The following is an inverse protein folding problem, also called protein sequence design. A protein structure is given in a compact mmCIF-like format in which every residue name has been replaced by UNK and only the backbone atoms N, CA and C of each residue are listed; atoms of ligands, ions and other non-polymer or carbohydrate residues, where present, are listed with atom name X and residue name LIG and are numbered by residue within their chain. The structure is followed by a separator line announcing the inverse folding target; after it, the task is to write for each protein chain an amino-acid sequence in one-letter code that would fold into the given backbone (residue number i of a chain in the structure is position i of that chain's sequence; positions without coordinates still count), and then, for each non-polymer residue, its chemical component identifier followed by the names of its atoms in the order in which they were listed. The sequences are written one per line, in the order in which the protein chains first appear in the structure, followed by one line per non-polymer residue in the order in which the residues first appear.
data_IF_840815834341
#
_entry.id   IF_840815834341
#
_cell.length_a   1.000
_cell.length_b   1.000
_cell.length_c   1.000
_cell.angle_alpha   90.00
_cell.angle_beta   90.00
_cell.angle_gamma   90.00
#
_symmetry.space_group_name_H-M   'P 1'
#
loop_
_entity.id
_entity.type
_entity.pdbx_description
1 polymer ?
#
# COMPACT_ATOMS: atom_id res chain seq x y z
N UNK A 1 -17.89 -4.44 11.02
CA UNK A 1 -17.76 -4.16 9.40
C UNK A 1 -18.53 -3.90 8.76
N UNK A 2 -18.29 -2.48 7.68
CA UNK A 2 -18.98 -1.57 6.96
C UNK A 2 -18.87 -1.54 5.81
N UNK A 3 -20.00 -1.80 4.85
CA UNK A 3 -19.74 -1.58 3.50
C UNK A 3 -20.63 -0.08 2.83
N UNK A 4 -19.99 0.70 1.72
CA UNK A 4 -20.10 1.96 1.17
C UNK A 4 -19.95 2.01 0.04
N UNK A 5 -20.23 3.01 -1.11
CA UNK A 5 -19.55 3.11 -1.99
C UNK A 5 -19.21 4.78 -1.73
N UNK A 6 -17.89 4.81 -2.69
CA UNK A 6 -17.34 6.19 -3.24
C UNK A 6 -16.76 5.96 -4.59
N UNK A 7 -16.63 7.34 -5.05
CA UNK A 7 -16.55 7.53 -6.28
C UNK A 7 -16.42 5.95 -7.45
N UNK A 8 -17.84 4.96 -7.33
CA UNK A 8 -17.83 3.92 -7.94
C UNK A 8 -17.48 3.14 -7.31
N UNK A 9 -16.90 2.98 -6.33
CA UNK A 9 -15.67 1.73 -5.99
C UNK A 9 -16.60 1.46 -4.94
N UNK A 10 -16.68 0.37 -4.67
CA UNK A 10 -17.07 -0.83 -3.16
C UNK A 10 -15.64 -0.33 -2.22
N UNK A 11 -16.56 0.26 -1.11
CA UNK A 11 -15.55 0.33 0.20
C UNK A 11 -15.53 -0.94 1.41
N UNK A 12 -15.07 -1.54 1.81
CA UNK A 12 -15.10 -1.78 3.32
C UNK A 12 -14.21 -1.23 4.30
N UNK A 13 -15.30 -1.05 5.22
CA UNK A 13 -14.36 -0.59 6.68
C UNK A 13 -14.64 -1.53 7.72
N UNK A 14 -13.71 -2.26 8.22
CA UNK A 14 -13.36 -3.42 8.88
C UNK A 14 -12.99 -2.54 10.49
N UNK A 15 -13.29 -3.19 11.45
CA UNK A 15 -12.97 -2.16 12.82
C UNK A 15 -14.00 -1.08 13.73
N UNK A 16 -13.12 -0.63 14.33
CA UNK A 16 -14.85 0.32 15.07
C UNK A 16 -14.66 2.03 14.70
N UNK A 17 -14.88 2.78 14.81
CA UNK A 17 -15.16 4.58 14.53
C UNK A 17 -14.46 4.85 15.56
N UNK A 18 -13.98 4.37 16.51
CA UNK A 18 -12.95 4.69 17.54
C UNK A 18 -11.52 4.74 17.29
N UNK A 19 -11.61 4.22 16.32
CA UNK A 19 -10.19 3.66 16.22
C UNK A 19 -8.97 5.07 15.53
N UNK A 20 -7.82 5.42 16.02
CA UNK A 20 -7.23 6.22 16.34
C UNK A 20 -6.30 5.97 15.05
N UNK A 21 -5.89 5.17 14.33
CA UNK A 21 -5.10 4.57 12.59
C UNK A 21 -6.07 3.94 12.02
N UNK A 22 -6.21 4.82 11.09
CA UNK A 22 -6.82 4.29 9.39
C UNK A 22 -5.88 3.47 8.43
N UNK A 23 -6.02 2.64 7.93
CA UNK A 23 -4.88 1.54 7.00
C UNK A 23 -5.83 1.83 5.77
N UNK A 24 -5.19 2.60 4.40
CA UNK A 24 -5.87 2.76 3.34
C UNK A 24 -5.45 1.51 2.71
N UNK A 25 -5.96 0.52 1.87
CA UNK A 25 -5.60 -0.69 1.31
C UNK A 25 -6.23 -0.81 0.03
N UNK A 26 -5.68 -0.37 -1.21
CA UNK A 26 -6.48 -1.16 -2.35
C UNK A 26 -6.45 -2.14 -2.33
N UNK A 27 -7.47 -3.20 -3.14
CA UNK A 27 -7.92 -4.77 -2.86
C UNK A 27 -7.79 -4.56 -4.09
N UNK A 28 -7.82 -6.31 -4.80
CA UNK A 28 -8.87 -6.16 -6.22
C UNK A 28 -9.45 -6.80 -6.08
N UNK A 29 -9.93 -7.50 -4.83
CA UNK A 29 -11.79 -7.66 -4.60
C UNK A 29 -12.20 -7.86 -2.87
N UNK A 30 -11.54 -8.60 -2.07
CA UNK A 30 -11.87 -8.72 -0.89
C UNK A 30 -10.94 -9.17 0.50
N UNK A 31 -9.70 -8.87 -0.33
CA UNK A 31 -8.35 -8.98 0.23
C UNK A 31 -8.47 -8.78 2.13
N UNK A 32 -9.35 -8.01 2.37
CA UNK A 32 -8.95 -6.98 3.13
C UNK A 32 -9.35 -8.06 4.84
N UNK A 33 -10.31 -8.90 4.67
CA UNK A 33 -11.20 -9.55 5.82
C UNK A 33 -10.15 -10.19 6.40
N UNK A 34 -9.24 -11.05 5.77
CA UNK A 34 -8.57 -12.51 6.02
C UNK A 34 -7.23 -11.17 6.94
N UNK A 35 -6.88 -10.22 6.33
CA UNK A 35 -5.82 -9.54 7.18
C UNK A 35 -5.95 -9.18 7.97
N UNK A 36 -7.01 -8.27 7.81
CA UNK A 36 -7.32 -7.56 9.48
C UNK A 36 -7.85 -8.80 10.06
N UNK A 37 -8.55 -9.85 10.71
CA UNK A 37 -8.60 -10.87 11.26
C UNK A 37 -7.21 -11.62 11.91
N UNK A 38 -6.35 -11.52 11.06
CA UNK A 38 -5.15 -11.75 11.99
C UNK A 38 -4.39 -10.68 12.79
N UNK A 39 -5.06 -9.85 13.03
CA UNK A 39 -4.44 -8.53 13.79
C UNK A 39 -4.96 -9.12 14.85
N UNK A 40 -3.91 -8.82 16.40
CA UNK A 40 -4.46 -9.18 17.69
C UNK A 40 -5.88 -8.56 18.29
N UNK A 41 -6.30 -8.81 19.33
CA UNK A 41 -7.70 -7.98 19.06
C UNK A 41 -6.77 -6.15 19.88
N UNK A 42 -5.93 -5.94 20.45
CA UNK A 42 -5.49 -4.91 21.18
C UNK A 42 -5.43 -3.70 19.69
N UNK A 43 -4.45 -4.65 18.20
CA UNK A 43 -4.55 -4.07 17.51
C UNK A 43 -6.05 -3.52 16.79
N UNK A 44 -6.62 -4.67 16.48
CA UNK A 44 -7.72 -4.51 16.13
C UNK A 44 -8.81 -3.35 16.63
N UNK A 45 -8.92 -3.28 18.11
CA UNK A 45 -9.70 -1.97 18.81
C UNK A 45 -8.72 -0.97 18.75
N UNK A 46 -7.58 -0.51 18.05
CA UNK A 46 -7.02 0.86 17.53
C UNK A 46 -6.91 0.90 16.84
N UNK A 47 -7.95 0.36 15.11
CA UNK A 47 -7.00 0.59 14.32
C UNK A 47 -8.63 0.16 13.45
N UNK A 48 -8.85 0.66 12.63
CA UNK A 48 -9.41 0.55 11.13
C UNK A 48 -8.82 0.74 9.98
N UNK A 49 -9.32 -0.79 9.38
CA UNK A 49 -8.83 -1.03 7.79
C UNK A 49 -9.98 -1.09 6.43
N UNK A 50 -9.65 0.45 5.63
CA UNK A 50 -10.84 0.81 4.75
C UNK A 50 -9.92 0.12 3.23
N UNK A 51 -10.10 -1.41 3.20
CA UNK A 51 -10.16 -0.98 1.78
C UNK A 51 -11.05 -0.85 0.34
N UNK A 52 -10.86 -0.45 -0.15
CA UNK A 52 -11.03 -0.02 -1.93
C UNK A 52 -11.23 -1.07 -2.91
N UNK A 53 -11.49 -1.20 -3.75
CA UNK A 53 -11.95 -2.62 -4.93
C UNK A 53 -11.28 -1.59 -5.56
N UNK A 54 -10.48 -2.23 -6.47
CA UNK A 54 -10.04 -1.78 -8.07
C UNK A 54 -9.79 -2.72 -8.91
N UNK A 55 -11.18 -3.48 -9.18
CA UNK A 55 -10.94 -4.26 -10.74
C UNK A 55 -10.61 -3.77 -11.44
N UNK A 56 -9.92 -4.60 -12.58
CA UNK A 56 -9.65 -4.58 -13.77
C UNK A 56 -10.90 -3.58 -14.67
N UNK A 57 -10.17 -2.86 -15.50
CA UNK A 57 -8.73 -2.53 -15.96
C UNK A 57 -8.32 -1.39 -15.07
N UNK A 58 -8.93 -0.99 -13.77
CA UNK A 58 -8.48 0.16 -13.10
C UNK A 58 -7.12 -0.24 -12.32
N UNK A 59 -7.21 -1.80 -12.19
CA UNK A 59 -5.99 -1.95 -11.04
C UNK A 59 -4.30 -1.49 -12.21
N UNK A 60 -4.40 -1.46 -12.98
CA UNK A 60 -3.61 -1.48 -14.08
C UNK A 60 -2.72 0.12 -14.53
N UNK A 61 -4.63 1.00 -14.38
CA UNK A 61 -4.74 1.82 -15.25
C UNK A 61 -4.42 3.26 -13.82
N UNK A 62 -4.89 3.28 -12.78
CA UNK A 62 -4.83 3.93 -11.77
C UNK A 62 -3.98 3.69 -10.77
N UNK A 63 -2.88 2.75 -10.30
CA UNK A 63 -2.26 2.51 -9.66
C UNK A 63 -0.72 2.42 -10.17
N UNK A 64 -0.59 2.70 -11.23
CA UNK A 64 0.91 2.92 -11.94
C UNK A 64 1.10 4.25 -11.70
N UNK A 65 2.06 4.81 -11.37
CA UNK A 65 2.94 6.08 -11.46
C UNK A 65 2.82 7.30 -12.89
N UNK A 66 3.25 6.37 -14.20
CA UNK A 66 3.49 6.43 -15.34
C UNK A 66 3.25 5.25 -16.42
N UNK A 67 3.06 6.11 -17.71
CA UNK A 67 2.87 5.02 -18.62
C UNK A 67 3.95 4.12 -18.81
N UNK A 68 3.98 2.36 -18.57
CA UNK A 68 4.72 1.72 -19.16
C UNK A 68 4.45 0.33 -19.83
N UNK A 69 4.95 -0.85 -20.67
CA UNK A 69 4.32 -1.61 -21.37
C UNK A 69 3.62 -2.50 -20.16
N UNK A 70 3.28 -3.33 -20.77
CA UNK A 70 2.36 -4.39 -20.14
C UNK A 70 3.72 -5.09 -20.22
N UNK A 71 3.58 -6.40 -19.30
CA UNK A 71 4.61 -7.25 -18.52
C UNK A 71 4.04 -8.52 -19.42
N UNK A 72 3.08 -9.01 -19.90
CA UNK A 72 2.36 -10.12 -20.71
C UNK A 72 1.55 -9.45 -22.00
N UNK A 73 1.60 -10.25 -23.14
CA UNK A 73 0.97 -10.19 -23.99
C UNK A 73 -0.25 -9.93 -24.48
N UNK A 74 -0.55 -10.26 -23.79
CA UNK A 74 -2.13 -10.19 -23.24
C UNK A 74 -3.19 -9.20 -22.01
N UNK A 75 -2.04 -8.29 -21.50
CA UNK A 75 -2.29 -7.72 -20.33
C UNK A 75 -2.46 -6.09 -21.74
N UNK A 76 -3.47 -5.30 -20.35
CA UNK A 76 -3.42 -4.25 -21.05
C UNK A 76 -2.10 -2.87 -20.75
N UNK A 77 -1.88 -2.51 -21.09
CA UNK A 77 -0.41 -1.33 -20.89
C UNK A 77 -0.73 -0.90 -19.55
N UNK A 78 0.19 -0.17 -18.74
CA UNK A 78 -0.01 0.68 -17.66
C UNK A 78 -0.10 1.87 -18.00
N UNK A 79 -1.58 2.63 -17.44
CA UNK A 79 -2.00 3.91 -18.32
C UNK A 79 -1.52 5.33 -17.41
N UNK A 80 -0.76 5.06 -15.89
CA UNK A 80 0.37 6.05 -15.40
C UNK A 80 -0.65 6.94 -14.85
N UNK A 81 -2.07 6.86 -14.39
CA UNK A 81 -3.01 7.53 -13.94
C UNK A 81 -2.77 7.74 -12.20
N UNK A 82 -1.38 6.89 -11.61
CA UNK A 82 -1.45 7.43 -10.20
C UNK A 82 -1.82 8.88 -9.61
N UNK A 83 -0.94 9.69 -10.11
CA UNK A 83 -1.61 10.81 -9.66
C UNK A 83 -3.04 11.43 -9.59
N UNK A 84 -3.62 11.70 -10.82
CA UNK A 84 -5.18 11.51 -10.95
C UNK A 84 -6.07 11.14 -9.87
N UNK A 85 -5.88 9.49 -9.38
CA UNK A 85 -6.60 8.78 -8.78
C UNK A 85 -5.84 9.59 -7.22
N UNK A 86 -4.61 9.50 -6.94
CA UNK A 86 -4.53 9.63 -5.89
C UNK A 86 -5.25 11.25 -5.50
N UNK A 87 -5.42 11.92 -5.87
CA UNK A 87 -6.14 13.64 -6.01
C UNK A 87 -7.47 12.85 -5.69
N UNK A 88 -8.39 11.77 -6.07
CA UNK A 88 -9.43 11.81 -6.11
C UNK A 88 -9.97 11.29 -4.24
N UNK A 89 -8.33 9.95 -4.27
CA UNK A 89 -9.06 9.17 -3.29
C UNK A 89 -8.63 10.21 -2.02
N UNK A 90 -7.64 11.34 -2.13
CA UNK A 90 -7.22 12.48 -0.98
C UNK A 90 -8.26 13.25 -1.13
N UNK A 91 -8.69 13.87 -1.81
CA UNK A 91 -9.45 15.11 -1.73
C UNK A 91 -10.97 14.98 -1.85
N UNK A 92 -11.60 13.86 -1.77
CA UNK A 92 -13.06 13.17 -2.06
C UNK A 92 -13.47 11.96 -1.29
N UNK A 93 -12.56 11.19 -1.92
CA UNK A 93 -13.00 9.82 -1.30
C UNK A 93 -12.48 9.76 0.36
N UNK A 94 -11.82 9.85 0.87
CA UNK A 94 -10.91 9.98 2.70
C UNK A 94 -11.95 10.73 3.43
N UNK A 95 -12.06 11.96 2.61
CA UNK A 95 -13.34 13.16 3.27
C UNK A 95 -14.50 12.30 3.69
N UNK A 96 -15.18 11.94 2.26
CA UNK A 96 -16.89 11.18 2.26
C UNK A 96 -16.80 9.91 3.14
N UNK A 97 -15.43 9.06 3.23
CA UNK A 97 -15.68 7.59 4.04
C UNK A 97 -15.90 8.09 5.54
N UNK A 98 -14.69 9.39 5.75
CA UNK A 98 -14.66 9.52 7.25
C UNK A 98 -15.72 10.02 7.83
N UNK A 99 -16.21 11.08 6.89
CA UNK A 99 -17.59 11.27 7.19
C UNK A 99 -18.95 10.64 7.55
N UNK A 100 -18.77 9.54 6.42
CA UNK A 100 -19.70 8.75 6.39
C UNK A 100 -19.89 7.28 7.45
N UNK A 101 -18.29 7.08 7.90
CA UNK A 101 -17.90 6.36 8.84
C UNK A 101 -18.07 6.72 10.42
N UNK A 102 -17.73 8.00 10.61
CA UNK A 102 -17.62 8.78 11.82
C UNK A 102 -16.17 8.60 12.21
N UNK A 103 -15.32 7.89 11.75
CA UNK A 103 -13.70 8.27 12.12
C UNK A 103 -13.23 9.23 11.96
N UNK A 104 -12.31 9.24 12.90
CA UNK A 104 -11.31 10.74 13.19
C UNK A 104 -10.28 10.04 13.52
N UNK A 105 -9.29 9.80 12.77
CA UNK A 105 -7.84 9.15 13.20
C UNK A 105 -7.26 9.82 13.30
N UNK A 106 -6.00 9.27 14.27
CA UNK A 106 -4.98 10.51 14.43
C UNK A 106 -3.69 10.38 13.20
N UNK A 107 -3.72 9.04 13.34
CA UNK A 107 -2.90 8.51 11.59
C UNK A 107 -3.82 7.70 10.79
N UNK A 108 -3.46 8.62 9.53
CA UNK A 108 -3.69 8.07 8.15
C UNK A 108 -2.69 7.25 7.48
N UNK A 109 -2.42 5.98 7.45
CA UNK A 109 -1.67 5.06 7.22
C UNK A 109 -2.03 4.49 5.90
N UNK A 110 -1.23 4.07 4.61
CA UNK A 110 -1.18 3.70 3.22
C UNK A 110 -0.74 2.31 3.30
N UNK A 111 -1.33 0.90 2.66
CA UNK A 111 -0.37 -0.24 2.50
C UNK A 111 -1.11 -0.98 1.20
N UNK A 112 -0.44 -1.52 0.80
CA UNK A 112 -1.15 -2.17 -0.59
C UNK A 112 -0.05 -3.36 -1.10
N UNK A 113 -0.53 -4.26 -1.59
CA UNK A 113 0.04 -5.52 -2.20
C UNK A 113 -0.10 -5.49 -3.48
N UNK A 114 1.59 -5.85 -4.40
CA UNK A 114 1.29 -5.74 -5.60
C UNK A 114 1.54 -4.62 -6.10
N UNK A 115 1.00 -4.02 -7.55
CA UNK A 115 1.00 -2.77 -7.96
C UNK A 115 0.35 -1.67 -6.90
N UNK A 116 -0.59 -2.20 -5.83
CA UNK A 116 -0.98 -1.53 -4.84
C UNK A 116 0.10 -1.32 -4.15
N UNK A 117 0.86 -2.19 -3.29
CA UNK A 117 2.31 -2.07 -2.90
C UNK A 117 3.42 -0.58 -3.44
N UNK A 118 3.47 -0.34 -5.26
CA UNK A 118 4.22 0.41 -5.47
C UNK A 118 2.83 1.70 -5.41
N UNK A 119 1.98 1.90 -5.63
CA UNK A 119 1.32 3.44 -5.13
C UNK A 119 0.70 3.23 -3.95
N UNK A 120 0.70 2.47 -3.15
CA UNK A 120 1.52 3.03 -1.13
C UNK A 120 2.70 3.91 -1.24
N UNK A 121 3.72 3.51 -1.85
CA UNK A 121 4.85 4.52 -1.96
C UNK A 121 5.16 5.65 -2.31
N UNK A 122 4.23 5.34 -3.96
CA UNK A 122 3.95 6.46 -4.41
C UNK A 122 3.30 8.06 -4.14
N UNK A 123 2.53 7.30 -3.20
CA UNK A 123 1.59 8.22 -2.52
C UNK A 123 1.90 8.67 -1.45
N UNK A 124 2.97 8.09 -0.65
CA UNK A 124 4.22 8.62 0.54
C UNK A 124 4.68 9.63 -0.06
N UNK A 125 5.13 9.87 -1.58
CA UNK A 125 5.95 11.06 -1.96
C UNK A 125 4.88 12.09 -2.49
N UNK A 126 3.89 11.41 -2.66
CA UNK A 126 3.01 12.91 -3.48
C UNK A 126 2.09 13.71 -2.50
N UNK A 127 1.88 12.97 -1.25
CA UNK A 127 0.63 14.05 -0.39
C UNK A 127 1.44 13.52 0.93
N UNK A 128 0.67 14.95 1.70
CA UNK A 128 1.08 14.91 3.05
C UNK A 128 -0.16 14.40 4.09
N UNK A 129 -0.89 13.54 3.45
CA UNK A 129 -2.15 12.74 3.97
C UNK A 129 -1.58 11.53 5.09
N UNK A 130 -0.37 10.56 4.66
CA UNK A 130 0.05 9.50 4.68
C UNK A 130 0.85 9.72 5.71
N UNK A 131 0.95 9.18 7.51
CA UNK A 131 1.66 9.47 8.04
C UNK A 131 2.56 8.60 7.92
N UNK A 132 2.27 7.10 7.54
CA UNK A 132 3.45 6.06 7.34
C UNK A 132 2.66 5.08 6.00
N UNK A 133 3.62 3.77 5.39
CA UNK A 133 2.99 2.86 4.98
C UNK A 133 3.49 1.40 4.78
N UNK A 134 2.91 0.67 3.69
CA UNK A 134 3.47 -1.04 3.39
C UNK A 134 3.54 -0.87 1.96
N UNK A 135 4.26 -1.48 2.10
CA UNK A 135 4.82 -2.33 0.44
C UNK A 135 4.78 -3.48 0.43
N UNK A 136 3.73 -4.14 0.03
CA UNK A 136 3.79 -5.88 0.50
C UNK A 136 4.16 -6.38 -0.78
N UNK A 137 5.09 -7.33 -1.04
CA UNK A 137 5.04 -7.99 -2.22
C UNK A 137 5.28 -6.99 -3.07
N UNK A 138 5.25 -5.17 -2.95
CA UNK A 138 5.46 -4.39 -4.06
C UNK A 138 5.78 -4.23 -5.50
N UNK A 139 5.28 -3.92 -6.84
CA UNK A 139 5.57 -4.08 -7.80
C UNK A 139 6.78 -2.62 -7.92
N UNK A 140 7.68 -3.17 -6.83
CA UNK A 140 9.05 -1.92 -7.19
C UNK A 140 9.99 -2.13 -8.27
N UNK A 141 9.75 -3.36 -8.94
CA UNK A 141 10.49 -3.29 -10.47
C UNK A 141 10.14 -2.36 -11.39
N UNK A 142 8.86 -1.78 -11.17
CA UNK A 142 8.30 -0.67 -11.66
C UNK A 142 9.45 0.38 -12.73
N UNK A 143 9.58 0.69 -13.77
CA UNK A 143 10.65 1.18 -14.61
C UNK A 143 10.46 2.57 -14.00
N UNK A 144 12.00 2.91 -13.99
CA UNK A 144 12.41 4.18 -13.14
C UNK A 144 11.65 4.63 -11.80
N UNK A 145 10.87 3.75 -11.19
CA UNK A 145 10.52 3.83 -9.65
C UNK A 145 12.00 4.21 -8.73
N UNK A 146 12.54 3.64 -8.35
CA UNK A 146 13.53 3.92 -7.56
C UNK A 146 14.47 5.43 -8.03
N UNK A 147 14.57 5.36 -8.83
CA UNK A 147 14.76 7.06 -9.53
C UNK A 147 14.30 8.36 -9.16
N UNK A 148 13.10 7.90 -9.29
CA UNK A 148 11.88 8.75 -9.27
C UNK A 148 11.91 9.26 -7.55
N UNK A 149 11.83 8.05 -6.52
CA UNK A 149 12.06 8.61 -5.18
C UNK A 149 13.45 9.05 -4.56
N UNK A 150 14.36 9.01 -5.61
CA UNK A 150 15.96 9.38 -5.44
C UNK A 150 16.15 11.12 -5.86
N UNK A 151 15.52 11.45 -6.71
CA UNK A 151 15.16 12.91 -7.24
C UNK A 151 14.43 14.05 -6.36
N UNK A 152 13.07 13.40 -6.34
CA UNK A 152 11.69 13.99 -5.38
C UNK A 152 11.81 13.65 -4.26
N UNK A 153 12.01 14.83 -3.22
CA UNK A 153 11.47 14.61 -2.21
C UNK A 153 9.79 14.35 -1.89
N UNK A 154 9.98 13.66 -0.65
CA UNK A 154 8.15 13.71 -0.52
C UNK A 154 7.74 14.74 0.21
N UNK A 155 6.33 15.03 -0.02
CA UNK A 155 5.48 16.23 0.67
C UNK A 155 5.33 16.03 1.83
N UNK A 156 5.82 15.03 2.65
CA UNK A 156 5.77 15.00 4.38
C UNK A 156 7.04 13.98 4.41
N UNK A 157 7.52 14.03 4.89
CA UNK A 157 9.02 12.53 5.17
C UNK A 157 7.52 11.80 5.83
N UNK A 158 7.30 10.47 5.34
CA UNK A 158 7.06 9.43 6.48
C UNK A 158 8.11 9.16 7.66
N UNK A 159 6.80 8.52 8.94
CA UNK A 159 7.79 8.16 9.92
C UNK A 159 8.28 7.18 9.79
N UNK A 160 7.36 6.29 9.24
CA UNK A 160 7.61 4.58 9.09
C UNK A 160 7.56 4.03 7.57
N UNK A 161 8.49 3.45 7.20
CA UNK A 161 7.78 2.27 6.03
C UNK A 161 7.98 0.91 5.95
N UNK A 162 7.07 0.13 5.47
CA UNK A 162 7.52 -1.36 6.01
C UNK A 162 7.55 -1.87 4.26
N UNK A 163 8.50 -2.79 4.16
CA UNK A 163 8.56 -3.49 2.77
C UNK A 163 9.07 -5.15 2.61
N UNK A 164 7.96 -5.68 1.89
CA UNK A 164 8.41 -7.05 1.57
C UNK A 164 8.20 -8.02 1.04
N UNK A 165 9.00 -8.82 0.61
CA UNK A 165 8.76 -9.84 -0.94
C UNK A 165 8.81 -11.30 -0.12
N UNK A 166 8.77 -11.96 -0.77
CA UNK A 166 8.85 -13.24 -0.92
C UNK A 166 10.59 -13.85 -1.57
N UNK A 167 10.35 -14.84 -0.66
CA UNK A 167 12.10 -14.89 -1.04
C UNK A 167 12.58 -15.55 -2.66
N UNK A 168 11.24 -16.04 -3.38
CA UNK A 168 11.58 -16.83 -4.48
C UNK A 168 10.85 -15.88 -5.39
N UNK A 169 10.46 -14.62 -5.17
CA UNK A 169 9.62 -13.63 -6.12
C UNK A 169 11.13 -13.15 -7.38
N UNK A 170 12.33 -12.51 -6.86
CA UNK A 170 13.46 -12.93 -7.59
C UNK A 170 13.98 -13.62 -8.70
N UNK A 171 12.97 -15.10 -8.48
CA UNK A 171 13.01 -16.16 -9.36
C UNK A 171 12.33 -15.75 -10.35
N UNK A 172 11.68 -14.96 -11.23
CA UNK A 172 10.78 -14.73 -12.43
C UNK A 172 11.09 -15.12 -13.38
N UNK A 173 10.85 -15.61 -14.55
CA UNK A 173 11.68 -15.83 -15.69
C UNK A 173 11.53 -13.90 -16.16
N UNK A 174 11.01 -13.36 -16.20
CA UNK A 174 11.03 -11.76 -17.00
C UNK A 174 12.13 -11.29 -16.20
N UNK A 175 12.92 -10.74 -17.01
CA UNK A 175 14.12 -9.91 -15.72
C UNK A 175 13.76 -8.65 -15.31
N UNK A 176 12.34 -8.13 -15.57
CA UNK A 176 11.73 -7.05 -15.12
C UNK A 176 11.57 -7.15 -13.76
N UNK A 177 10.17 -8.73 -13.63
CA UNK A 177 9.92 -9.12 -12.12
C UNK A 177 11.03 -9.71 -11.45
N UNK A 178 12.19 -10.28 -11.71
CA UNK A 178 13.04 -10.89 -11.33
C UNK A 178 14.41 -9.80 -10.78
N UNK A 179 14.14 -8.52 -10.98
CA UNK A 179 14.72 -7.07 -10.42
C UNK A 179 14.10 -6.90 -9.09
N UNK A 180 12.76 -7.24 -8.44
CA UNK A 180 12.17 -6.76 -7.75
C UNK A 180 13.00 -6.83 -6.20
N UNK A 181 13.42 -7.62 -6.07
CA UNK A 181 14.29 -7.54 -4.56
C UNK A 181 15.52 -6.71 -4.70
N UNK A 182 16.43 -6.79 -5.17
CA UNK A 182 17.45 -5.79 -5.95
C UNK A 182 16.81 -4.52 -5.77
N UNK A 183 15.35 -4.06 -6.25
CA UNK A 183 14.68 -2.78 -6.33
C UNK A 183 14.19 -2.68 -4.85
N UNK A 184 13.37 -3.29 -4.67
CA UNK A 184 13.15 -3.59 -2.81
C UNK A 184 14.56 -2.86 -1.82
N UNK A 185 15.24 -3.06 -2.29
CA UNK A 185 17.06 -3.36 -1.34
C UNK A 185 17.39 -1.72 -1.71
N UNK A 186 17.42 -1.49 -2.46
CA UNK A 186 17.54 -0.20 -3.42
C UNK A 186 16.66 1.25 -2.41
N UNK A 187 15.71 0.76 -2.64
CA UNK A 187 14.66 1.23 -2.33
C UNK A 187 14.70 1.81 -0.83
N UNK A 188 14.95 0.66 0.05
CA UNK A 188 14.96 0.61 1.80
C UNK A 188 16.54 0.97 1.96
N UNK A 189 17.42 1.22 1.25
CA UNK A 189 18.23 1.90 1.66
C UNK A 189 18.30 3.57 1.29
N UNK A 190 17.88 3.37 0.13
CA UNK A 190 17.75 5.05 -0.09
C UNK A 190 16.90 5.78 0.94
N UNK A 191 15.85 5.52 1.57
CA UNK A 191 14.87 5.40 2.74
C UNK A 191 15.76 5.90 4.11
N UNK A 192 16.40 4.63 4.37
CA UNK A 192 17.12 4.85 5.56
C UNK A 192 18.30 5.75 5.38
N UNK A 193 18.71 6.30 4.42
CA UNK A 193 19.97 7.23 4.27
C UNK A 193 19.05 8.89 4.16
N UNK A 194 18.27 8.84 3.70
CA UNK A 194 17.31 10.02 3.96
C UNK A 194 16.61 10.03 5.67
N UNK A 195 16.78 8.94 6.36
CA UNK A 195 16.63 9.32 7.32
C UNK A 195 15.26 9.08 7.50
N UNK A 196 14.37 7.66 7.07
CA UNK A 196 13.02 7.81 6.77
C UNK A 196 13.24 6.33 7.48
N UNK A 197 12.91 5.91 8.74
CA UNK A 197 12.49 4.79 9.49
C UNK A 197 12.55 3.80 8.21
N UNK A 198 12.84 2.58 7.83
CA UNK A 198 12.20 1.49 7.11
C UNK A 198 12.75 -0.03 7.23
N UNK A 199 12.03 -0.98 7.02
CA UNK A 199 12.06 -2.16 7.20
C UNK A 199 12.07 -3.06 6.22
N UNK A 200 12.71 -3.55 6.04
CA UNK A 200 12.71 -5.09 4.69
C UNK A 200 12.62 -5.88 5.23
N UNK A 201 12.27 -6.93 4.91
CA UNK A 201 11.61 -8.28 5.11
C UNK A 201 11.19 -9.32 3.83
N UNK A 202 12.68 -10.86 3.79
CA UNK A 202 11.57 -11.69 3.10
C UNK A 202 10.73 -12.51 3.63
N UNK A 203 9.61 -12.77 2.85
CA UNK A 203 9.37 -14.03 3.84
C UNK A 203 9.11 -15.33 2.76
N UNK A 204 8.97 -16.78 3.45
CA UNK A 204 8.83 -17.25 2.59
C UNK A 204 7.77 -17.93 1.32
N UNK A 205 8.61 -18.04 0.10
CA UNK A 205 7.08 -18.51 -0.94
C UNK A 205 7.69 -16.99 -2.34
N UNK A 206 7.03 -17.40 -3.37
CA UNK A 206 6.63 -16.37 -4.34
C UNK A 206 5.61 -15.29 -4.03
N UNK A 207 5.39 -14.55 -5.01
CA UNK A 207 4.58 -13.50 -4.98
C UNK A 207 3.20 -13.73 -4.68
N UNK A 208 2.09 -15.02 -4.68
CA UNK A 208 0.92 -14.91 -4.13
C UNK A 208 0.93 -16.06 -2.76
N UNK A 209 2.28 -16.82 -2.79
CA UNK A 209 2.28 -17.80 -1.50
C UNK A 209 1.47 -16.59 -0.20
N UNK A 210 1.06 -17.31 0.62
CA UNK A 210 0.30 -16.39 2.20
C UNK A 210 0.30 -14.90 2.02
N UNK A 211 -0.58 -14.78 1.18
CA UNK A 211 -0.80 -13.06 0.87
C UNK A 211 -1.69 -12.29 2.11
N UNK A 212 -2.39 -12.95 2.39
CA UNK A 212 -2.76 -12.67 3.78
C UNK A 212 -2.45 -12.48 4.95
N UNK A 213 -1.53 -13.95 5.48
CA UNK A 213 -0.36 -13.95 6.66
C UNK A 213 0.68 -12.60 6.41
N UNK A 214 0.92 -12.35 4.91
CA UNK A 214 2.27 -11.45 4.64
C UNK A 214 1.49 -9.94 5.10
N UNK A 215 0.17 -9.68 4.70
CA UNK A 215 -0.41 -8.50 4.62
C UNK A 215 -0.48 -8.74 6.60
N UNK A 216 -1.35 -9.47 6.79
CA UNK A 216 -1.69 -9.32 8.29
C UNK A 216 -0.24 -8.98 9.05
N UNK A 217 0.84 -9.37 8.97
CA UNK A 217 2.01 -8.69 9.31
C UNK A 217 2.37 -7.84 9.15
N UNK A 218 2.42 -6.92 7.97
CA UNK A 218 3.25 -5.90 7.58
C UNK A 218 1.92 -4.59 8.11
N UNK A 219 0.61 -5.21 8.35
CA UNK A 219 -0.11 -4.29 8.94
C UNK A 219 0.00 -4.21 10.86
N UNK A 220 0.60 -5.29 11.32
CA UNK A 220 0.71 -5.18 12.43
C UNK A 220 2.00 -4.43 12.88
N UNK A 221 3.30 -4.88 12.02
CA UNK A 221 4.30 -4.13 11.86
C UNK A 221 3.98 -2.65 11.68
N UNK A 222 3.39 -2.24 10.99
CA UNK A 222 3.36 -0.54 10.72
C UNK A 222 2.20 0.23 12.08
N UNK A 223 0.89 -0.95 12.43
CA UNK A 223 0.75 -0.16 13.56
C UNK A 223 1.40 -0.32 14.67
N UNK A 224 2.32 -1.43 14.71
CA UNK A 224 2.96 -1.13 16.01
C UNK A 224 3.96 -0.01 16.46
N UNK A 225 4.28 1.14 15.36
CA UNK A 225 4.90 2.42 15.39
C UNK A 225 4.15 3.44 15.58
N UNK A 226 2.76 3.38 16.05
CA UNK A 226 1.91 4.37 16.40
C UNK A 226 1.20 4.19 17.63
N UNK A 227 1.12 3.02 18.44
CA UNK A 227 0.67 2.49 19.20
C UNK A 227 1.66 2.75 20.31
N UNK A 228 2.86 2.57 20.37
CA UNK A 228 3.50 2.91 20.90
C UNK A 228 4.14 4.30 21.94
N UNK A 229 3.51 4.93 21.78
CA UNK A 229 3.16 6.89 21.96
C UNK A 229 2.75 7.16 23.05
N UNK A 230 1.25 6.20 23.50
CA UNK A 230 1.01 6.54 24.59
C UNK A 230 1.29 6.93 26.02
#
# INVERSE_FOLDING_TARGET
MMQLESAGRKVTVYGENTAKNVIWMHTFSDEGAAAFALLPPEMQAETALVTIAMPDPDWNAQLSPWEAPALFKKEPPFAGNADTYLHILTDSMMPEILAQTGLSPQHNLIAGYSLAGLFALYALWNTDRFHGGASISGSLWYPGFSAYLREKAPERKPDFVYLSLGDRECRARNPLLASVQEKTEEIAALLRNDGIPAVFELNPGGHTNQAAERTGKALMRLISQYNSAS
#
